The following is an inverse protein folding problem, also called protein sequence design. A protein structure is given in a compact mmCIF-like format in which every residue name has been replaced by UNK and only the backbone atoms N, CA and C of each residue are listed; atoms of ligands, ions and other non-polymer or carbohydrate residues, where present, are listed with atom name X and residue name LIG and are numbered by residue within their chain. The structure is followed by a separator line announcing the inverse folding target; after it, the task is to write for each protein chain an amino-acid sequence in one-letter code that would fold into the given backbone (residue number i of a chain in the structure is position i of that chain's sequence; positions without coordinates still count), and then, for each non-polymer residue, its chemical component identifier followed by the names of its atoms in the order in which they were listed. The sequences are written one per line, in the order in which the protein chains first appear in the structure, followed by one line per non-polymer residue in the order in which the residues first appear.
data_IF_772048161268
#
_entry.id   IF_772048161268
#
_cell.length_a   1.000
_cell.length_b   1.000
_cell.length_c   1.000
_cell.angle_alpha   90.00
_cell.angle_beta   90.00
_cell.angle_gamma   90.00
#
_symmetry.space_group_name_H-M   'P 1'
#
loop_
_entity.id
_entity.type
_entity.pdbx_description
1 polymer ?
#
# COMPACT_ATOMS: atom_id res chain seq x y z
N UNK A 1 -28.46 -41.85 48.47
CA UNK A 1 -26.82 -40.77 48.15
C UNK A 1 -27.25 -40.88 46.58
N UNK A 2 -27.46 -39.65 45.88
CA UNK A 2 -27.36 -39.45 44.71
C UNK A 2 -25.69 -38.46 44.23
N UNK A 3 -24.90 -39.31 43.43
CA UNK A 3 -23.35 -38.36 43.18
C UNK A 3 -24.01 -37.77 41.83
N UNK A 4 -23.86 -36.03 42.43
CA UNK A 4 -23.93 -35.39 40.70
C UNK A 4 -22.17 -35.33 40.03
N UNK A 5 -22.72 -35.65 38.88
CA UNK A 5 -20.84 -35.77 37.80
C UNK A 5 -21.27 -34.42 37.52
N UNK A 6 -20.38 -33.35 37.89
CA UNK A 6 -20.15 -31.88 37.01
C UNK A 6 -19.23 -32.25 35.54
N UNK A 7 -19.80 -31.78 34.49
CA UNK A 7 -18.61 -32.10 33.71
C UNK A 7 -18.15 -30.76 33.89
N UNK A 8 -17.20 -30.17 33.32
CA UNK A 8 -16.26 -29.38 33.09
C UNK A 8 -16.14 -29.48 31.96
N UNK A 9 -17.19 -28.52 30.69
CA UNK A 9 -16.51 -28.27 29.56
C UNK A 9 -15.17 -27.62 29.32
N UNK A 10 -14.40 -27.90 29.01
CA UNK A 10 -12.83 -27.00 28.43
C UNK A 10 -13.11 -26.65 27.60
N UNK A 11 -13.33 -25.41 26.75
CA UNK A 11 -13.46 -24.64 25.59
C UNK A 11 -12.26 -24.39 25.25
N UNK A 12 -11.89 -24.71 24.14
CA UNK A 12 -10.41 -25.13 23.78
C UNK A 12 -10.08 -23.48 22.84
N UNK A 13 -9.39 -22.57 23.38
CA UNK A 13 -8.81 -21.37 22.70
C UNK A 13 -8.53 -21.35 21.62
N UNK A 14 -8.17 -22.93 20.43
CA UNK A 14 -7.03 -23.09 19.58
C UNK A 14 -7.57 -22.22 17.80
N UNK A 15 -8.78 -21.32 17.64
CA UNK A 15 -8.91 -20.73 16.43
C UNK A 15 -8.60 -19.30 16.38
N UNK A 16 -7.97 -18.58 17.56
CA UNK A 16 -7.30 -17.76 16.70
C UNK A 16 -6.18 -17.56 16.32
N UNK A 17 -5.14 -18.37 17.03
CA UNK A 17 -3.71 -18.43 16.64
C UNK A 17 -3.51 -19.16 14.98
N UNK A 18 -4.22 -19.98 14.73
CA UNK A 18 -3.91 -20.40 13.54
C UNK A 18 -4.69 -19.33 12.60
N UNK A 19 -5.74 -18.78 12.56
CA UNK A 19 -5.87 -17.79 11.52
C UNK A 19 -4.61 -16.56 11.35
N UNK A 20 -4.34 -16.36 12.49
CA UNK A 20 -3.16 -14.94 12.63
C UNK A 20 -1.78 -15.77 11.71
N UNK A 21 -1.39 -17.24 12.19
CA UNK A 21 -0.50 -17.25 11.52
C UNK A 21 -0.36 -18.13 9.79
N UNK A 22 -1.56 -18.23 9.19
CA UNK A 22 -1.90 -18.18 7.96
C UNK A 22 -2.19 -16.67 7.12
N UNK A 23 -2.17 -15.69 8.06
CA UNK A 23 -2.07 -14.33 7.46
C UNK A 23 -0.49 -13.91 7.27
N UNK A 24 0.23 -14.19 8.10
CA UNK A 24 1.40 -13.78 8.61
C UNK A 24 2.42 -14.40 6.81
N UNK A 25 2.00 -15.92 6.91
CA UNK A 25 2.05 -16.55 5.43
C UNK A 25 2.55 -16.00 4.48
N UNK A 26 0.98 -15.42 3.78
CA UNK A 26 0.52 -14.59 2.77
C UNK A 26 2.06 -13.64 2.42
N UNK A 27 2.83 -12.88 3.21
CA UNK A 27 3.64 -11.91 3.12
C UNK A 27 5.41 -12.60 3.66
N UNK A 28 5.62 -14.14 3.56
CA UNK A 28 6.41 -14.50 4.93
C UNK A 28 8.02 -14.40 4.10
N UNK A 29 7.99 -14.53 2.90
CA UNK A 29 9.31 -14.62 1.94
C UNK A 29 9.60 -12.76 1.25
N UNK A 30 8.93 -12.26 2.31
CA UNK A 30 9.53 -10.75 1.80
C UNK A 30 10.58 -10.20 2.72
N UNK A 31 11.86 -9.80 1.89
CA UNK A 31 12.70 -9.80 2.07
C UNK A 31 13.00 -8.10 2.67
N UNK A 32 12.23 -7.11 1.78
CA UNK A 32 12.05 -5.78 1.84
C UNK A 32 10.66 -5.27 2.39
N UNK A 33 10.46 -4.66 3.14
CA UNK A 33 9.32 -4.04 3.68
C UNK A 33 9.34 -2.23 4.06
N UNK A 34 8.19 -1.78 3.01
CA UNK A 34 8.16 -0.14 3.17
C UNK A 34 7.24 0.03 4.12
N UNK A 35 7.22 0.46 5.29
CA UNK A 35 6.32 0.61 6.52
C UNK A 35 6.14 2.23 6.88
N UNK A 36 4.35 2.66 6.53
CA UNK A 36 4.00 3.63 6.91
C UNK A 36 3.05 3.83 7.83
N UNK A 37 3.36 4.34 8.85
CA UNK A 37 2.46 4.71 9.85
C UNK A 37 1.68 6.10 10.05
N UNK A 38 0.55 6.20 10.14
CA UNK A 38 0.03 6.95 10.61
C UNK A 38 -0.53 7.55 12.21
N UNK A 39 -1.09 8.54 13.05
CA UNK A 39 -1.49 8.81 14.01
C UNK A 39 -2.57 7.99 14.20
N UNK A 40 -3.57 7.88 13.48
CA UNK A 40 -4.30 6.93 13.23
C UNK A 40 -5.36 7.34 12.10
N UNK A 41 -6.87 6.58 12.18
CA UNK A 41 -8.08 6.21 10.83
C UNK A 41 -7.91 7.65 10.08
N UNK A 42 -7.89 8.77 10.63
CA UNK A 42 -8.12 10.00 10.25
C UNK A 42 -7.05 10.87 9.72
N UNK A 43 -5.75 10.50 9.74
CA UNK A 43 -4.99 11.39 9.83
C UNK A 43 -4.01 11.50 8.42
N UNK A 44 -4.14 12.86 7.98
CA UNK A 44 -3.50 12.54 6.19
C UNK A 44 -2.19 12.48 6.01
N UNK A 45 -1.29 12.88 7.35
CA UNK A 45 -0.02 12.49 7.41
C UNK A 45 0.24 11.15 7.63
N UNK A 46 1.84 11.11 7.86
CA UNK A 46 2.58 9.42 8.44
C UNK A 46 4.31 9.61 8.48
N UNK A 47 4.90 8.38 9.37
CA UNK A 47 5.84 8.39 8.82
C UNK A 47 6.47 7.41 7.81
N UNK A 48 7.29 7.39 7.11
CA UNK A 48 7.67 6.03 6.13
C UNK A 48 8.81 5.90 7.01
N UNK A 49 9.50 4.43 7.53
CA UNK A 49 10.09 3.25 7.70
C UNK A 49 10.44 2.46 6.70
N UNK A 50 11.88 1.88 6.22
CA UNK A 50 12.10 0.72 5.27
C UNK A 50 12.85 0.07 6.40
N UNK A 51 12.75 -1.53 6.13
CA UNK A 51 12.80 -2.93 6.47
C UNK A 51 13.74 -3.29 5.92
N UNK A 52 14.70 -4.31 5.61
CA UNK A 52 15.13 -5.37 5.04
C UNK A 52 15.08 -6.69 6.31
N UNK A 53 14.90 -7.81 5.47
CA UNK A 53 14.89 -9.08 6.51
C UNK A 53 16.35 -9.52 6.17
N UNK A 54 16.88 -10.13 7.93
CA UNK A 54 18.19 -10.74 7.92
C UNK A 54 18.05 -11.59 8.64
N UNK A 55 19.05 -12.68 9.08
CA UNK A 55 18.90 -14.23 9.66
C UNK A 55 18.45 -13.37 11.23
N UNK A 56 18.52 -12.73 11.98
CA UNK A 56 18.43 -11.78 13.26
C UNK A 56 16.55 -11.27 13.03
N UNK A 57 16.06 -11.55 11.99
CA UNK A 57 14.67 -10.85 11.67
C UNK A 57 14.59 -9.17 11.16
N UNK A 58 13.69 -8.57 11.04
CA UNK A 58 14.19 -7.19 10.54
C UNK A 58 14.42 -6.34 11.14
N UNK A 59 15.78 -5.58 10.38
CA UNK A 59 16.18 -4.40 9.96
C UNK A 59 15.68 -2.96 9.91
N UNK A 60 16.19 -2.34 10.43
CA UNK A 60 15.29 -0.86 10.20
C UNK A 60 16.69 -0.17 8.97
N UNK A 61 16.50 0.45 8.07
CA UNK A 61 17.60 0.67 6.99
C UNK A 61 16.93 2.40 6.44
N UNK A 62 18.27 2.74 6.51
CA UNK A 62 17.86 4.51 6.87
C UNK A 62 17.09 5.62 7.91
N UNK A 63 16.67 6.38 7.57
CA UNK A 63 16.19 7.04 8.62
C UNK A 63 14.56 7.05 8.25
N UNK A 64 13.76 7.20 8.92
CA UNK A 64 12.56 7.54 9.02
C UNK A 64 12.55 9.01 8.33
N UNK A 65 10.93 9.37 7.26
CA UNK A 65 11.02 10.25 7.02
C UNK A 65 9.62 10.17 6.79
N UNK A 66 8.82 11.66 6.92
CA UNK A 66 7.62 12.13 6.12
C UNK A 66 6.64 11.60 5.06
N UNK A 67 5.78 11.75 5.32
CA UNK A 67 4.88 10.94 3.84
C UNK A 67 3.08 11.74 4.12
N UNK A 68 2.88 12.17 3.18
CA UNK A 68 1.35 12.32 3.21
C UNK A 68 0.45 11.29 2.70
N UNK A 69 -0.50 11.00 2.87
CA UNK A 69 -1.99 9.64 2.54
C UNK A 69 -2.96 10.29 2.40
N UNK A 70 -4.04 10.26 2.37
CA UNK A 70 -5.29 10.56 1.39
C UNK A 70 -5.55 11.42 2.53
N UNK A 71 -6.12 12.23 1.89
CA UNK A 71 -7.03 13.90 2.67
C UNK A 71 -8.10 13.16 3.92
N UNK A 72 -8.59 12.21 3.66
CA UNK A 72 -9.85 11.82 4.81
C UNK A 72 -8.88 10.37 5.47
N UNK A 73 -7.72 10.50 5.73
CA UNK A 73 -6.75 9.62 6.22
C UNK A 73 -6.73 8.10 5.72
N UNK A 74 -7.38 6.58 6.86
CA UNK A 74 -6.41 5.92 6.34
C UNK A 74 -7.87 4.57 5.77
N UNK A 75 -7.75 3.77 5.22
CA UNK A 75 -9.17 2.90 5.67
C UNK A 75 -8.58 1.25 5.19
N UNK A 76 -9.50 0.13 5.75
CA UNK A 76 -9.11 -1.14 5.49
C UNK A 76 -9.07 -1.38 4.35
N UNK A 77 -8.21 -1.67 3.13
CA UNK A 77 -8.22 -2.34 1.83
C UNK A 77 -7.97 -3.78 1.51
N UNK A 78 -8.07 -3.82 0.44
CA UNK A 78 -7.75 -5.12 -0.52
C UNK A 78 -6.50 -5.57 -0.61
N UNK A 79 -5.95 -6.17 -0.04
CA UNK A 79 -4.19 -6.57 -0.25
C UNK A 79 -3.93 -8.05 0.16
N UNK A 80 -2.84 -8.56 0.61
CA UNK A 80 -2.08 -9.71 1.22
C UNK A 80 -3.33 -10.20 2.42
N UNK A 81 -3.27 -9.07 3.62
CA UNK A 81 -4.42 -9.39 4.49
C UNK A 81 -5.63 -10.23 4.58
N UNK A 82 -6.23 -10.48 5.27
CA UNK A 82 -7.70 -11.21 5.43
C UNK A 82 -8.31 -9.73 5.09
N UNK A 83 -9.68 -9.23 4.31
CA UNK A 83 -10.75 -8.40 4.88
C UNK A 83 -11.29 -7.84 6.42
N UNK A 84 -10.76 -6.97 6.78
CA UNK A 84 -11.34 -6.62 8.09
C UNK A 84 -12.01 -5.42 7.91
N UNK A 85 -12.79 -5.49 9.13
CA UNK A 85 -13.80 -4.79 9.60
C UNK A 85 -13.80 -3.72 10.95
N UNK A 86 -12.53 -3.96 11.68
CA UNK A 86 -12.58 -3.33 12.70
C UNK A 86 -12.17 -1.67 12.58
N UNK A 87 -12.44 -1.14 11.40
CA UNK A 87 -11.73 0.38 10.99
C UNK A 87 -12.99 0.57 10.07
N UNK A 88 -12.52 1.86 9.60
CA UNK A 88 -12.89 2.15 8.03
C UNK A 88 -12.39 1.27 7.13
N UNK A 89 -13.42 0.65 5.94
CA UNK A 89 -13.43 -0.05 4.58
C UNK A 89 -12.99 0.90 3.92
N UNK A 90 -11.81 0.40 2.62
CA UNK A 90 -11.73 1.46 1.75
C UNK A 90 -13.22 1.16 0.29
N UNK A 91 -13.38 2.55 -0.35
CA UNK A 91 -14.12 2.50 -1.06
C UNK A 91 -13.55 2.92 -2.07
N UNK A 92 -14.23 3.11 -3.44
CA UNK A 92 -13.47 4.55 -4.43
C UNK A 92 -14.44 5.49 -3.95
N UNK A 93 -13.04 6.78 -4.36
CA UNK A 93 -13.90 8.20 -4.12
C UNK A 93 -13.67 8.45 -2.59
N UNK A 94 -13.27 7.45 -1.45
CA UNK A 94 -13.47 7.97 0.16
C UNK A 94 -12.51 8.67 0.14
N UNK A 95 -11.67 9.25 -0.70
CA UNK A 95 -10.76 10.05 -0.09
C UNK A 95 -9.48 9.56 0.90
N UNK A 96 -9.54 8.23 0.78
CA UNK A 96 -8.16 7.31 2.19
C UNK A 96 -7.09 6.23 1.58
N UNK A 97 -6.25 6.12 1.90
CA UNK A 97 -5.08 5.45 1.55
C UNK A 97 -5.69 4.46 2.44
N UNK A 98 -5.37 2.72 1.46
CA UNK A 98 -5.57 1.14 1.86
C UNK A 98 -4.70 1.62 3.08
N UNK A 99 -5.19 0.81 3.86
CA UNK A 99 -4.35 0.42 5.22
C UNK A 99 -4.60 -0.94 5.17
N UNK A 100 -3.34 -2.05 5.49
CA UNK A 100 -3.02 -3.07 5.66
C UNK A 100 -1.92 -3.22 4.97
N UNK A 101 -1.80 -4.63 4.39
CA UNK A 101 0.22 -5.16 3.88
C UNK A 101 -0.49 -5.49 2.24
N UNK A 102 0.48 -4.96 1.05
CA UNK A 102 0.06 -4.81 -0.22
C UNK A 102 1.45 -5.46 -1.05
N UNK A 103 1.22 -6.40 -1.73
CA UNK A 103 2.76 -6.24 -2.67
C UNK A 103 3.30 -4.85 -3.84
N UNK A 104 4.78 -4.59 -3.79
CA UNK A 104 5.38 -3.84 -4.63
C UNK A 104 5.11 -3.97 -5.70
N UNK A 105 4.64 -3.48 -6.70
CA UNK A 105 4.21 -3.95 -8.29
C UNK A 105 5.13 -3.02 -8.91
N UNK A 106 4.95 -2.70 -10.28
CA UNK A 106 6.06 -1.85 -11.04
C UNK A 106 6.49 -0.55 -10.88
N UNK A 107 7.55 -0.01 -11.04
CA UNK A 107 7.83 0.96 -10.65
C UNK A 107 7.28 2.21 -12.04
N UNK A 108 7.62 3.14 -11.75
CA UNK A 108 6.93 4.25 -13.13
C UNK A 108 7.98 5.18 -13.31
N UNK A 109 7.78 6.17 -14.13
CA UNK A 109 8.03 7.48 -14.53
C UNK A 109 7.95 8.03 -15.89
N UNK A 110 7.79 9.41 -15.80
CA UNK A 110 8.07 10.50 -17.42
C UNK A 110 9.58 9.66 -17.75
N UNK A 111 10.61 9.81 -17.15
CA UNK A 111 11.87 9.44 -17.87
C UNK A 111 11.56 7.64 -18.76
N UNK A 112 12.25 7.62 -19.92
CA UNK A 112 12.86 5.92 -20.71
C UNK A 112 13.15 5.49 -20.01
N UNK A 113 14.06 5.33 -18.63
CA UNK A 113 14.26 4.40 -17.69
C UNK A 113 14.77 5.68 -16.31
N UNK A 114 14.37 4.64 -15.28
CA UNK A 114 14.71 4.82 -14.09
C UNK A 114 16.12 4.27 -13.21
N UNK A 115 16.60 4.65 -11.85
CA UNK A 115 17.93 3.91 -11.14
C UNK A 115 16.79 2.89 -10.43
N UNK A 116 16.61 1.63 -11.01
CA UNK A 116 15.64 0.49 -9.92
C UNK A 116 16.05 -0.66 -11.18
N UNK A 117 15.85 -1.50 -10.03
CA UNK A 117 15.84 -3.33 -10.85
C UNK A 117 14.44 -3.74 -10.41
N UNK A 118 12.99 -2.70 -10.20
CA UNK A 118 11.90 -2.98 -10.56
C UNK A 118 11.92 -3.16 -11.79
N UNK A 119 10.66 -3.88 -12.20
CA UNK A 119 10.06 -3.81 -13.52
C UNK A 119 9.42 -1.88 -13.50
N UNK A 120 9.94 -2.09 -15.09
CA UNK A 120 9.57 0.06 -14.99
C UNK A 120 9.06 0.32 -16.16
N UNK A 121 7.74 1.11 -15.89
CA UNK A 121 6.99 1.60 -16.65
C UNK A 121 7.69 2.65 -17.21
N UNK A 122 8.01 3.21 -18.39
CA UNK A 122 7.88 4.72 -18.73
C UNK A 122 7.01 5.15 -19.46
N UNK A 123 6.26 5.86 -18.74
CA UNK A 123 5.24 6.34 -18.97
C UNK A 123 5.01 7.55 -20.40
N UNK A 124 3.81 7.05 -21.62
CA UNK A 124 3.21 7.74 -22.47
C UNK A 124 2.32 8.30 -22.27
N UNK A 125 2.09 9.33 -23.50
CA UNK A 125 0.65 10.05 -23.58
C UNK A 125 -0.39 9.53 -23.29
N UNK A 126 -0.60 8.55 -23.49
CA UNK A 126 -1.80 7.94 -23.80
C UNK A 126 -2.19 6.29 -22.57
N UNK A 127 -1.19 6.28 -21.48
CA UNK A 127 -0.74 5.87 -20.36
C UNK A 127 -2.23 6.30 -19.42
N UNK A 128 -3.23 5.32 -18.60
CA UNK A 128 -4.09 6.11 -17.92
C UNK A 128 -4.43 4.98 -16.82
N UNK A 129 -4.41 4.84 -15.75
CA UNK A 129 -4.65 3.89 -14.48
C UNK A 129 -6.44 4.36 -14.74
N UNK A 130 -7.19 3.17 -15.07
CA UNK A 130 -8.73 3.31 -15.02
C UNK A 130 -9.31 2.94 -14.06
N UNK A 131 -9.66 4.53 -13.79
CA UNK A 131 -10.49 4.26 -12.23
C UNK A 131 -12.04 4.38 -12.24
N UNK A 132 -12.85 3.48 -13.37
CA UNK A 132 -13.84 3.37 -13.51
C UNK A 132 -14.74 1.84 -13.34
N UNK A 133 -15.16 2.36 -12.05
CA UNK A 133 -16.16 0.82 -11.73
C UNK A 133 -16.50 0.21 -12.75
N UNK A 134 -15.97 -1.51 -12.90
CA UNK A 134 -17.11 -2.34 -13.53
C UNK A 134 -16.39 -1.98 -14.60
N UNK A 135 -15.20 -1.34 -15.19
CA UNK A 135 -14.64 -0.99 -16.16
C UNK A 135 -14.03 -2.65 -16.32
N UNK A 136 -13.90 -3.48 -17.23
CA UNK A 136 -12.93 -4.51 -17.30
C UNK A 136 -11.52 -4.05 -17.64
N UNK A 137 -10.68 -3.26 -17.42
CA UNK A 137 -9.51 -2.32 -16.83
C UNK A 137 -9.73 -1.81 -15.78
N UNK A 138 -10.62 -1.79 -14.62
CA UNK A 138 -10.73 -0.78 -13.56
C UNK A 138 -9.25 -1.90 -13.27
N UNK A 139 -8.73 -0.56 -12.16
CA UNK A 139 -6.98 -0.70 -11.15
C UNK A 139 -5.99 -0.98 -11.97
N UNK A 140 -6.16 -0.63 -13.30
CA UNK A 140 -4.96 -1.35 -14.03
C UNK A 140 -4.59 0.12 -15.21
N UNK A 141 -2.98 0.00 -15.02
CA UNK A 141 -2.33 1.13 -15.99
C UNK A 141 -2.20 0.89 -17.58
N UNK A 142 -2.74 1.41 -18.17
CA UNK A 142 -3.09 0.50 -19.59
C UNK A 142 -2.84 1.85 -20.98
N UNK A 143 -1.98 1.62 -21.94
CA UNK A 143 -2.32 2.02 -23.02
C UNK A 143 -3.32 2.42 -23.85
N UNK A 144 -4.24 3.49 -24.05
CA UNK A 144 -5.50 3.41 -24.56
C UNK A 144 -4.98 3.68 -26.15
N UNK A 145 -3.63 3.65 -26.77
CA UNK A 145 -3.54 2.92 -28.40
C UNK A 145 -3.92 1.23 -28.13
N UNK A 146 -3.34 0.74 -27.30
CA UNK A 146 -3.34 -0.85 -27.14
C UNK A 146 -4.70 -1.42 -26.80
N UNK A 147 -5.65 -0.65 -26.42
CA UNK A 147 -6.71 -1.16 -25.41
C UNK A 147 -8.12 -0.57 -25.99
N UNK A 148 -7.67 0.30 -26.58
CA UNK A 148 -8.16 1.31 -27.31
C UNK A 148 -8.75 3.12 -26.22
N UNK A 149 -9.31 4.01 -26.70
CA UNK A 149 -9.58 5.48 -26.71
C UNK A 149 -10.91 4.77 -25.37
N UNK A 150 -12.02 3.81 -26.11
CA UNK A 150 -13.26 3.49 -25.46
C UNK A 150 -12.92 2.70 -24.24
N UNK A 151 -11.72 2.15 -23.68
CA UNK A 151 -11.43 1.45 -22.62
C UNK A 151 -11.27 2.34 -21.24
N UNK A 152 -10.51 3.65 -22.13
CA UNK A 152 -10.14 4.66 -20.73
C UNK A 152 -10.91 5.42 -20.74
N UNK A 153 -12.40 5.86 -21.53
CA UNK A 153 -13.49 6.70 -21.09
C UNK A 153 -13.69 6.92 -20.09
N UNK A 154 -14.07 8.00 -19.73
CA UNK A 154 -14.14 8.39 -17.94
C UNK A 154 -13.28 8.38 -17.11
N UNK A 155 -11.88 7.49 -17.18
CA UNK A 155 -10.84 7.67 -16.45
C UNK A 155 -10.47 8.98 -16.55
N UNK A 156 -10.37 9.19 -14.90
CA UNK A 156 -9.92 10.12 -14.28
C UNK A 156 -8.05 10.54 -13.56
N UNK A 157 -7.55 9.51 -14.47
CA UNK A 157 -5.94 9.51 -13.81
C UNK A 157 -5.25 9.26 -14.82
N UNK A 158 -4.95 10.15 -15.71
CA UNK A 158 -3.86 10.19 -16.56
C UNK A 158 -2.72 9.98 -16.09
N UNK A 159 -2.30 8.87 -16.64
CA UNK A 159 -0.61 8.77 -15.92
C UNK A 159 0.31 9.97 -16.49
N UNK A 160 0.43 10.46 -17.42
CA UNK A 160 1.14 12.02 -17.82
C UNK A 160 0.52 12.43 -17.30
N UNK A 161 0.61 12.90 -16.16
CA UNK A 161 0.35 14.29 -15.40
C UNK A 161 0.53 15.61 -15.86
N UNK A 162 2.03 15.40 -16.48
CA UNK A 162 2.77 16.76 -16.56
C UNK A 162 2.17 17.35 -18.32
N UNK A 163 1.42 16.24 -18.64
CA UNK A 163 1.04 16.91 -20.06
C UNK A 163 -0.77 16.94 -20.25
N UNK A 164 -1.22 16.18 -19.18
CA UNK A 164 -3.10 16.51 -19.10
C UNK A 164 -3.41 17.36 -17.94
N UNK A 165 -2.25 17.48 -16.95
CA UNK A 165 -2.80 18.47 -15.48
C UNK A 165 -1.64 19.33 -15.47
N UNK A 166 -1.73 20.51 -16.27
CA UNK A 166 -0.53 21.65 -16.52
C UNK A 166 0.59 21.79 -15.56
N UNK A 167 1.37 20.84 -15.72
CA UNK A 167 2.65 20.47 -15.86
C UNK A 167 2.84 19.50 -14.67
N UNK A 168 1.65 18.94 -14.06
CA UNK A 168 1.95 18.24 -12.27
C UNK A 168 2.92 17.23 -12.50
N UNK A 169 4.08 17.35 -12.03
CA UNK A 169 5.46 16.23 -12.00
C UNK A 169 5.03 15.13 -10.77
N UNK A 170 3.85 14.64 -10.09
CA UNK A 170 3.68 13.87 -8.82
C UNK A 170 4.12 12.69 -9.67
N UNK A 171 3.61 12.07 -10.99
CA UNK A 171 4.16 11.09 -11.34
C UNK A 171 5.69 10.87 -12.39
N UNK A 172 6.20 11.78 -11.91
CA UNK A 172 7.79 11.29 -12.67
C UNK A 172 7.72 10.78 -12.57
N UNK A 173 8.12 10.41 -11.48
CA UNK A 173 8.69 9.07 -10.23
C UNK A 173 7.85 8.35 -8.83
N UNK A 174 7.33 7.04 -9.28
CA UNK A 174 6.75 6.10 -8.42
C UNK A 174 6.28 5.09 -8.64
N UNK A 175 5.67 4.03 -7.69
CA UNK A 175 5.76 2.66 -8.17
C UNK A 175 3.89 2.24 -7.39
N UNK A 176 3.67 1.37 -7.90
CA UNK A 176 2.40 1.14 -8.09
C UNK A 176 1.95 0.21 -6.46
N UNK A 177 1.15 0.10 -5.71
CA UNK A 177 0.73 -0.61 -4.19
C UNK A 177 -0.64 -1.35 -4.83
N UNK A 178 -0.13 -2.81 -4.90
CA UNK A 178 -0.71 -3.41 -5.22
C UNK A 178 -2.60 -3.63 -3.76
N UNK A 179 -2.96 -2.55 -4.37
CA UNK A 179 -4.40 -2.51 -3.60
C UNK A 179 -5.31 -3.11 -4.79
N UNK A 180 -6.41 -4.13 -4.43
CA UNK A 180 -7.69 -4.36 -4.87
C UNK A 180 -7.27 -4.78 -6.15
N UNK A 181 -6.45 -5.80 -6.12
CA UNK A 181 -5.80 -6.71 -7.06
C UNK A 181 -6.53 -7.51 -8.13
N UNK A 182 -7.59 -8.11 -7.44
CA UNK A 182 -8.92 -8.84 -7.87
C UNK A 182 -9.52 -7.82 -8.58
N UNK A 183 -9.63 -6.66 -8.92
CA UNK A 183 -10.81 -5.37 -9.21
C UNK A 183 -11.60 -5.52 -9.03
N UNK A 184 -12.02 -5.44 -7.65
CA UNK A 184 -13.52 -5.73 -7.11
C UNK A 184 -13.90 -4.55 -7.53
N UNK A 185 -15.55 -4.54 -7.82
CA UNK A 185 -15.85 -2.87 -8.29
C UNK A 185 -16.32 -1.89 -7.28
N UNK A 186 -15.79 -0.61 -7.10
CA UNK A 186 -16.46 0.18 -5.84
C UNK A 186 -14.98 -0.48 -4.90
N UNK A 187 -14.33 -1.14 -5.05
CA UNK A 187 -12.54 -1.54 -3.47
C UNK A 187 -12.04 -0.58 -3.63
N UNK A 188 -11.68 0.36 -4.61
CA UNK A 188 -10.81 1.44 -4.37
C UNK A 188 -9.56 0.91 -6.08
N UNK A 189 -9.29 1.81 -6.60
CA UNK A 189 -8.38 1.61 -7.39
C UNK A 189 -7.04 2.71 -7.71
N UNK A 190 -6.24 2.43 -8.42
CA UNK A 190 -5.59 3.69 -8.85
C UNK A 190 -4.22 4.25 -7.91
N UNK A 191 -3.56 3.17 -6.61
CA UNK A 191 -2.84 3.30 -5.74
C UNK A 191 -1.98 3.42 -5.76
N UNK A 192 -1.11 4.41 -5.59
CA UNK A 192 0.49 4.80 -6.09
C UNK A 192 1.06 5.17 -4.62
N UNK A 193 2.45 4.85 -4.32
CA UNK A 193 3.45 5.57 -4.26
C UNK A 193 3.93 6.99 -4.96
N UNK A 194 4.02 8.31 -4.66
CA UNK A 194 4.48 8.90 -5.71
C UNK A 194 4.85 10.19 -5.16
N UNK A 195 5.47 11.26 -6.33
CA UNK A 195 5.94 12.77 -5.70
C UNK A 195 4.78 13.01 -5.06
N UNK A 196 5.31 13.68 -3.96
CA UNK A 196 4.13 15.13 -3.33
C UNK A 196 4.08 16.39 -4.01
N UNK A 197 3.36 17.18 -4.20
CA UNK A 197 3.57 18.84 -4.28
C UNK A 197 4.06 19.74 -3.16
N UNK A 198 3.49 19.51 -1.95
CA UNK A 198 4.69 20.19 -0.84
C UNK A 198 4.30 18.81 -0.02
N UNK A 199 4.99 18.71 1.55
CA UNK A 199 4.70 17.93 2.92
C UNK A 199 2.78 18.36 3.34
N UNK A 200 2.77 19.64 3.03
CA UNK A 200 0.67 19.68 3.58
C UNK A 200 0.07 19.15 2.47
N UNK A 201 0.60 19.41 1.59
CA UNK A 201 -0.58 18.42 0.29
C UNK A 201 -1.21 16.89 0.72
N UNK A 202 -1.97 16.26 1.02
CA UNK A 202 -2.77 15.33 1.36
C UNK A 202 -3.39 14.42 -0.25
N UNK A 203 -3.14 13.12 -0.30
CA UNK A 203 -3.84 12.78 -2.02
C UNK A 203 -5.00 12.51 -1.74
N UNK A 204 -5.47 11.75 -2.75
CA UNK A 204 -6.90 11.55 -2.51
C UNK A 204 -6.90 9.70 -2.49
N UNK A 205 -5.80 9.41 -2.18
CA UNK A 205 -5.94 7.89 -1.87
C UNK A 205 -4.36 7.37 -1.62
N UNK A 206 -3.69 7.50 -2.67
CA UNK A 206 -2.07 7.50 -2.65
C UNK A 206 -1.11 7.51 -1.23
N UNK A 207 -0.20 7.50 -1.73
CA UNK A 207 0.64 7.57 -0.67
C UNK A 207 2.01 8.83 -1.28
N UNK A 208 2.19 9.83 -1.07
CA UNK A 208 3.17 11.20 -1.71
C UNK A 208 4.29 10.81 -0.21
N UNK A 209 5.16 11.78 -1.31
CA UNK A 209 6.70 11.79 -0.54
C UNK A 209 8.03 13.13 -1.26
N UNK A 210 8.29 13.13 -0.06
CA UNK A 210 10.08 13.92 -1.05
C UNK A 210 10.65 12.93 -2.49
N UNK A 211 11.02 13.96 -3.00
CA UNK A 211 11.49 13.13 -4.41
C UNK A 211 13.09 12.44 -4.05
N UNK A 212 13.75 12.61 -3.15
CA UNK A 212 14.53 12.42 -2.94
C UNK A 212 14.56 10.74 -2.15
N UNK A 213 13.22 10.67 -1.19
CA UNK A 213 12.81 9.62 -0.68
C UNK A 213 12.74 8.38 -1.66
N UNK A 214 11.68 9.38 -2.59
CA UNK A 214 11.14 8.00 -3.84
C UNK A 214 12.37 7.85 -4.51
N UNK A 215 13.78 8.30 -4.99
CA UNK A 215 14.74 7.66 -5.62
C UNK A 215 15.50 6.57 -4.72
N UNK A 216 15.46 7.24 -3.00
CA UNK A 216 16.52 5.78 -2.72
C UNK A 216 15.55 4.68 -2.40
N UNK A 217 14.17 4.92 -2.29
CA UNK A 217 13.39 3.35 -2.26
C UNK A 217 13.05 2.85 -3.86
N UNK A 218 13.18 3.46 -4.77
CA UNK A 218 13.20 3.12 -6.48
C UNK A 218 14.63 1.86 -6.69
N UNK A 219 15.73 2.71 -6.38
CA UNK A 219 17.49 2.23 -6.12
C UNK A 219 17.51 0.89 -4.99
N UNK A 220 16.48 0.88 -4.26
CA UNK A 220 16.74 -0.01 -2.58
C UNK A 220 15.73 -1.22 -3.39
N UNK A 221 14.54 -1.34 -3.70
CA UNK A 221 13.86 -2.13 -4.06
C UNK A 221 14.24 -2.96 -4.83
N UNK A 222 13.87 -4.55 -4.74
CA UNK A 222 14.27 -5.20 -5.61
C UNK A 222 13.01 -6.42 -5.99
N UNK A 223 13.02 -7.02 -7.02
CA UNK A 223 11.52 -7.42 -7.02
C UNK A 223 11.85 -9.05 -6.68
N UNK A 224 12.95 -9.67 -6.53
CA UNK A 224 13.29 -11.12 -6.03
C UNK A 224 13.73 -10.86 -4.40
N UNK A 225 13.55 -10.17 -3.52
CA UNK A 225 13.51 -9.55 -2.22
C UNK A 225 12.06 -9.57 -2.40
N UNK A 226 10.83 -9.96 -2.32
CA UNK A 226 9.71 -9.78 -2.72
C UNK A 226 9.08 -8.78 -1.63
N UNK A 227 9.32 -7.20 -2.41
CA UNK A 227 8.79 -6.38 -1.25
C UNK A 227 7.41 -5.91 -1.44
N UNK A 228 7.51 -5.10 -0.18
CA UNK A 228 5.48 -5.48 0.46
C UNK A 228 5.55 -3.77 1.27
N UNK A 229 4.69 -2.95 1.02
CA UNK A 229 4.17 -2.12 1.62
C UNK A 229 3.12 -2.39 2.31
N UNK A 230 3.28 -1.99 3.64
CA UNK A 230 2.51 -1.69 5.15
C UNK A 230 2.21 -0.21 5.41
N UNK A 231 0.59 -0.25 5.31
CA UNK A 231 0.45 1.21 6.13
C UNK A 231 -1.11 1.12 6.77
N UNK A 232 -0.49 1.31 8.09
CA UNK A 232 -1.73 1.21 9.34
C UNK A 232 -1.26 2.61 10.45
N UNK A 233 -2.78 2.92 10.83
CA UNK A 233 -2.73 3.18 12.15
C UNK A 233 -1.35 3.03 13.51
N UNK A 234 -0.87 3.81 13.85
CA UNK A 234 -0.40 3.28 15.35
C UNK A 234 -0.60 2.30 16.11
N UNK A 235 -2.11 2.82 16.54
CA UNK A 235 -2.89 1.76 17.27
C UNK A 235 -3.48 0.63 16.89
N UNK A 236 -3.32 0.40 15.47
CA UNK A 236 -3.64 -1.06 14.23
C UNK A 236 -2.08 -1.72 14.45
N UNK A 237 -1.34 -0.99 14.21
CA UNK A 237 -0.07 -1.48 14.29
C UNK A 237 0.98 -2.20 15.13
N UNK A 238 0.41 -1.38 16.10
CA UNK A 238 1.03 -2.14 17.54
C UNK A 238 -0.25 -3.18 18.43
N UNK A 239 -1.48 -3.52 17.41
CA UNK A 239 -1.81 -4.60 17.86
C UNK A 239 -1.94 -5.64 17.00
N UNK A 240 -1.64 -5.63 16.10
CA UNK A 240 -1.14 -6.17 14.52
C UNK A 240 0.32 -6.91 14.41
N UNK A 241 1.36 -6.29 15.07
CA UNK A 241 2.79 -6.09 14.93
C UNK A 241 3.12 -7.53 15.12
N UNK A 242 2.50 -8.43 16.39
CA UNK A 242 3.18 -9.95 16.75
C UNK A 242 2.53 -10.81 15.70
N UNK A 243 1.16 -10.66 15.57
CA UNK A 243 0.28 -11.21 14.72
C UNK A 243 0.99 -11.30 13.45
N UNK A 244 0.78 -10.39 12.69
CA UNK A 244 1.30 -10.12 11.35
C UNK A 244 2.72 -10.13 10.96
N UNK A 245 3.84 -10.00 12.32
CA UNK A 245 5.38 -10.35 12.15
C UNK A 245 6.05 -9.29 11.40
N UNK A 246 5.17 -8.37 11.92
CA UNK A 246 5.67 -6.52 11.49
C UNK A 246 6.92 -5.89 12.35
N UNK A 247 8.00 -5.70 11.55
CA UNK A 247 8.85 -4.87 12.47
C UNK A 247 8.94 -4.66 13.70
N UNK A 248 9.38 -4.06 15.03
CA UNK A 248 9.28 -3.43 15.97
C UNK A 248 9.74 -2.18 14.76
N UNK A 249 8.76 -0.82 15.85
CA UNK A 249 9.02 0.40 15.02
C UNK A 249 10.39 0.56 16.34
N UNK A 250 11.55 1.35 15.90
CA UNK A 250 12.29 2.00 16.52
C UNK A 250 11.84 3.11 16.84
N UNK A 251 12.39 3.26 18.15
CA UNK A 251 11.96 4.43 19.09
C UNK A 251 12.32 5.70 18.23
N UNK A 252 11.47 6.19 17.38
CA UNK A 252 11.70 7.74 16.99
C UNK A 252 12.40 8.77 17.98
N UNK A 253 12.76 9.30 17.76
CA UNK A 253 13.42 10.05 18.93
C UNK A 253 12.59 11.14 19.05
N UNK A 254 11.59 11.13 19.99
CA UNK A 254 10.10 11.44 20.89
C UNK A 254 11.48 13.06 21.71
#
# INVERSE_FOLDING_TARGET
MRIHLLLIAILTFAGAATAAEDQAAAWSDAGQMVVVTTPGWSADHGTLRTYAHTADGWKEIGQPAPVTVGKAGVAWGLGLNAPREDGPVKREGDLRSPAGVFAIGEAFGYAGKADTTMPYRALSATDYCVDVSGSPQYNRIVDARVVGEQAVQGSTEPMRRDIHAHGDQRYREGFVIEHNPQQRAQGGSCIFAHLWKSPADATTGCTAMAPALMQRLLAWLKPQDHPVFVLLPEPAYAKLQAAWRLPALGEGNR
#
